data_IF_654507454689
#
_entry.id   IF_654507454689
#
_cell.length_a   1.000
_cell.length_b   1.000
_cell.length_c   1.000
_cell.angle_alpha   90.00
_cell.angle_beta   90.00
_cell.angle_gamma   90.00
#
_symmetry.space_group_name_H-M   'P 1'
#
loop_
_entity.id
_entity.type
_entity.pdbx_description
1 polymer ?
#
# COMPACT_ATOMS: atom_id res chain seq x y z
N UNK A 1 -18.90 21.23 7.41
CA UNK A 1 -19.67 20.21 7.11
C UNK A 1 -19.15 18.52 7.38
N UNK A 2 -19.63 17.62 8.39
CA UNK A 2 -18.73 16.33 8.09
C UNK A 2 -19.03 15.25 6.79
N UNK A 3 -19.66 15.57 6.13
CA UNK A 3 -19.95 15.10 4.47
C UNK A 3 -18.67 15.05 3.95
N UNK A 4 -18.34 16.79 4.02
CA UNK A 4 -16.65 17.27 3.34
C UNK A 4 -15.69 15.84 3.86
N UNK A 5 -15.50 15.66 4.89
CA UNK A 5 -14.02 14.75 5.74
C UNK A 5 -14.80 13.40 5.55
N UNK A 6 -15.80 12.93 5.37
CA UNK A 6 -16.22 11.78 4.84
C UNK A 6 -16.21 11.43 3.34
N UNK A 7 -15.72 12.64 2.84
CA UNK A 7 -15.61 12.32 0.94
C UNK A 7 -14.46 12.41 0.67
N UNK A 8 -13.28 12.84 2.00
CA UNK A 8 -11.67 12.94 1.58
C UNK A 8 -11.61 11.69 2.41
N UNK A 9 -11.52 11.54 3.40
CA UNK A 9 -11.45 10.42 4.74
C UNK A 9 -11.82 9.30 4.54
N UNK A 10 -13.34 8.73 3.32
CA UNK A 10 -13.79 7.46 3.66
C UNK A 10 -12.97 6.50 3.03
N UNK A 11 -11.98 5.97 3.93
CA UNK A 11 -11.63 4.76 3.05
C UNK A 11 -13.07 3.67 2.76
N UNK A 12 -13.51 4.07 3.40
CA UNK A 12 -15.23 2.93 3.01
C UNK A 12 -15.69 3.28 1.44
N UNK A 13 -16.13 4.47 1.16
CA UNK A 13 -16.78 4.95 -0.29
C UNK A 13 -15.92 5.17 -1.26
N UNK A 14 -14.47 4.69 -1.01
CA UNK A 14 -13.62 5.57 -2.22
C UNK A 14 -13.38 3.45 -2.61
N UNK A 15 -14.09 3.04 -3.32
CA UNK A 15 -14.24 1.47 -4.14
C UNK A 15 -12.83 0.90 -4.68
N UNK A 16 -11.66 1.63 -4.58
CA UNK A 16 -9.96 0.91 -4.49
C UNK A 16 -9.80 0.49 -3.63
N UNK A 17 -9.94 1.25 -2.39
CA UNK A 17 -9.70 -0.08 -0.75
C UNK A 17 -10.89 -1.25 -0.38
N UNK A 18 -12.14 -0.71 -0.74
CA UNK A 18 -13.07 -2.12 -0.53
C UNK A 18 -13.28 -2.74 -1.47
N UNK A 19 -12.78 -2.54 -2.86
CA UNK A 19 -12.95 -3.82 -3.76
C UNK A 19 -11.24 -4.68 -4.23
N UNK A 20 -11.50 -5.22 -3.43
CA UNK A 20 -10.41 -6.07 -3.46
C UNK A 20 -11.27 -7.52 -4.36
N UNK A 21 -10.25 -7.79 -5.53
CA UNK A 21 -10.72 -9.24 -5.65
C UNK A 21 -10.35 -10.89 -4.99
N UNK A 22 -11.54 -11.30 -4.30
CA UNK A 22 -11.53 -12.29 -3.68
C UNK A 22 -9.68 -13.71 -4.40
N UNK A 23 -9.17 -13.93 -3.66
CA UNK A 23 -8.73 -14.93 -4.28
C UNK A 23 -9.28 -16.07 -3.96
N UNK A 24 -9.75 -17.04 -4.39
CA UNK A 24 -10.25 -18.21 -3.90
C UNK A 24 -8.94 -18.73 -3.38
N UNK A 25 -9.11 -19.71 -2.64
CA UNK A 25 -8.02 -20.79 -1.63
C UNK A 25 -8.48 -22.11 -1.62
N UNK A 26 -9.81 -22.27 -2.40
CA UNK A 26 -10.14 -23.34 -2.30
C UNK A 26 -10.85 -24.10 -0.92
N UNK A 27 -11.04 -23.33 0.07
CA UNK A 27 -11.24 -23.41 1.69
C UNK A 27 -13.16 -23.46 1.71
N UNK A 28 -13.37 -22.63 0.97
CA UNK A 28 -14.70 -21.88 1.22
C UNK A 28 -14.74 -21.10 2.00
N UNK A 29 -13.65 -19.91 2.47
CA UNK A 29 -13.20 -19.01 3.40
C UNK A 29 -13.02 -18.02 2.50
N UNK A 30 -13.55 -16.30 2.65
CA UNK A 30 -12.97 -15.55 2.14
C UNK A 30 -11.05 -15.38 1.86
N UNK A 31 -10.37 -15.60 0.65
CA UNK A 31 -9.01 -15.84 0.68
C UNK A 31 -8.88 -14.34 0.28
N UNK A 32 -7.21 -14.41 0.52
CA UNK A 32 -6.21 -12.98 0.11
C UNK A 32 -7.15 -11.93 -0.67
N UNK A 33 -7.31 -11.15 -0.79
CA UNK A 33 -8.21 -9.47 -1.48
C UNK A 33 -6.98 -8.97 -2.47
N UNK A 34 -6.90 -9.44 -3.44
CA UNK A 34 -5.88 -8.78 -4.76
C UNK A 34 -6.45 -7.38 -4.80
N UNK A 35 -6.43 -6.19 -4.48
CA UNK A 35 -6.70 -4.10 -4.55
C UNK A 35 -5.26 -4.03 -5.89
N UNK A 36 -6.37 -3.99 -7.45
CA UNK A 36 -5.26 -2.59 -7.95
C UNK A 36 -5.53 -1.36 -7.57
N UNK A 37 -3.79 -0.82 -7.09
CA UNK A 37 -3.76 0.23 -6.05
C UNK A 37 -2.44 1.11 -6.73
N UNK A 38 -2.06 0.68 -8.25
CA UNK A 38 -1.73 1.80 -8.61
C UNK A 38 -2.15 3.24 -9.02
N UNK A 39 -0.69 4.33 -8.29
CA UNK A 39 -0.83 5.34 -8.24
C UNK A 39 -1.77 5.85 -7.81
N UNK A 40 -2.29 4.77 -6.56
CA UNK A 40 -3.56 5.26 -5.62
C UNK A 40 -2.85 5.61 -3.79
N UNK A 41 -1.58 4.84 -3.84
CA UNK A 41 -1.33 4.54 -2.73
C UNK A 41 -0.16 6.20 -2.52
N UNK A 42 0.44 7.00 -3.85
CA UNK A 42 0.75 7.85 -4.27
C UNK A 42 0.29 8.88 -4.04
N UNK A 43 -1.12 9.21 -4.49
CA UNK A 43 -2.03 9.97 -4.84
C UNK A 43 -2.82 10.21 -3.24
N UNK A 44 -3.06 9.13 -2.39
CA UNK A 44 -3.44 9.27 -1.23
C UNK A 44 -2.12 10.03 -0.12
N UNK A 45 -1.24 9.37 -0.08
CA UNK A 45 0.25 10.45 0.40
C UNK A 45 -0.45 11.71 -0.04
N UNK A 46 -0.21 12.44 -1.36
CA UNK A 46 0.03 13.44 -2.40
C UNK A 46 -1.64 14.26 -1.62
N UNK A 47 -2.76 13.78 -1.16
CA UNK A 47 -3.60 14.36 -0.72
C UNK A 47 -3.14 15.28 0.85
N UNK A 48 -2.96 13.90 1.64
CA UNK A 48 -2.56 14.59 2.89
C UNK A 48 -1.47 15.44 3.04
N UNK A 49 -0.57 15.45 2.12
CA UNK A 49 0.73 16.48 2.37
C UNK A 49 -0.26 18.30 2.01
N UNK A 50 -0.83 17.77 0.46
CA UNK A 50 -1.61 18.80 0.04
C UNK A 50 -2.71 19.14 1.03
N UNK A 51 -3.25 18.82 2.08
CA UNK A 51 -4.35 19.28 2.79
C UNK A 51 -3.54 20.01 4.22
N UNK A 52 -2.24 19.04 4.37
CA UNK A 52 -1.25 19.15 5.39
C UNK A 52 -0.81 20.91 5.07
N UNK A 53 -0.36 21.53 3.92
CA UNK A 53 0.17 22.32 3.60
C UNK A 53 -0.78 23.64 3.58
N UNK A 54 -1.61 23.41 2.90
CA UNK A 54 -2.72 24.24 2.35
C UNK A 54 -4.21 25.19 3.69
N UNK A 55 -4.22 24.45 4.40
CA UNK A 55 -4.82 24.53 5.58
C UNK A 55 -4.38 25.70 6.16
N UNK A 56 -4.87 26.27 6.66
CA UNK A 56 -4.51 27.51 7.76
C UNK A 56 -4.34 27.03 9.18
N UNK A 57 -3.24 27.21 10.25
CA UNK A 57 -3.35 26.55 11.15
C UNK A 57 -4.91 26.84 12.28
N UNK A 58 -5.40 25.38 12.54
CA UNK A 58 -6.13 25.62 13.45
C UNK A 58 -7.71 25.69 12.69
N UNK A 59 -7.14 25.40 11.28
CA UNK A 59 -8.15 24.85 10.67
C UNK A 59 -9.34 24.00 11.21
N UNK A 60 -10.43 23.53 11.26
CA UNK A 60 -10.80 22.20 11.73
C UNK A 60 -11.00 21.16 11.07
N UNK A 61 -10.74 21.33 9.53
CA UNK A 61 -10.24 20.23 8.89
C UNK A 61 -8.75 19.29 9.66
N UNK A 62 -7.94 20.04 10.17
CA UNK A 62 -6.81 19.66 10.69
C UNK A 62 -6.43 18.61 11.83
N UNK A 63 -8.09 18.78 12.66
CA UNK A 63 -8.12 17.83 13.51
C UNK A 63 -8.41 16.33 12.97
N UNK A 64 -8.81 15.99 11.72
CA UNK A 64 -9.12 15.21 10.84
C UNK A 64 -8.20 14.28 9.97
N UNK A 65 -6.96 15.06 9.80
CA UNK A 65 -5.87 14.43 8.96
C UNK A 65 -5.11 13.33 9.65
N UNK A 66 -4.92 13.15 11.35
CA UNK A 66 -4.13 12.01 11.60
C UNK A 66 -5.36 11.08 11.71
N UNK A 67 -6.88 11.09 12.21
CA UNK A 67 -8.07 9.97 11.85
C UNK A 67 -7.83 9.60 10.25
N UNK A 68 -7.77 10.55 9.34
CA UNK A 68 -7.26 9.51 8.16
C UNK A 68 -6.05 9.07 7.84
N UNK A 69 -5.31 9.52 8.40
CA UNK A 69 -4.00 8.45 8.55
C UNK A 69 -4.30 7.51 8.91
N UNK A 70 -4.63 7.29 10.18
CA UNK A 70 -4.81 6.40 11.11
C UNK A 70 -5.71 5.02 10.70
N UNK A 71 -6.63 5.20 9.51
CA UNK A 71 -7.99 4.58 8.94
C UNK A 71 -7.26 4.13 7.92
N UNK A 72 -6.08 4.98 7.07
CA UNK A 72 -5.06 3.83 6.07
C UNK A 72 -4.05 3.21 6.17
N UNK A 73 -4.21 3.85 7.72
CA UNK A 73 -2.68 2.16 7.77
C UNK A 73 -3.80 1.29 8.35
N UNK A 74 -4.74 1.71 9.10
CA UNK A 74 -5.99 0.35 9.80
C UNK A 74 -5.97 -0.36 8.21
N UNK A 75 -6.23 0.08 7.29
CA UNK A 75 -6.74 -0.87 6.21
C UNK A 75 -5.27 -1.44 5.66
N UNK A 76 -3.95 -0.64 5.74
CA UNK A 76 -2.97 -1.22 5.01
C UNK A 76 -2.74 -2.56 6.13
N UNK A 77 -2.79 -2.78 7.39
CA UNK A 77 -2.84 -3.53 8.49
C UNK A 77 -3.81 -4.43 7.91
N UNK A 78 -4.57 -4.61 7.30
CA UNK A 78 -5.66 -5.71 7.18
C UNK A 78 -4.55 -7.06 6.47
N UNK A 79 -4.14 -8.11 7.18
CA UNK A 79 -3.88 -9.09 6.87
C UNK A 79 -3.97 -10.19 5.65
N UNK A 80 -5.36 -9.81 5.24
CA UNK A 80 -5.87 -10.22 3.69
C UNK A 80 -5.66 -9.23 2.93
N UNK A 81 -5.28 -8.04 2.87
CA UNK A 81 -5.12 -6.82 2.01
C UNK A 81 -3.76 -7.30 1.21
N UNK A 82 -3.62 -7.80 0.23
CA UNK A 82 -2.49 -7.73 -1.27
C UNK A 82 -3.22 -6.69 -2.39
N UNK A 83 -1.50 -6.16 -2.37
CA UNK A 83 -2.10 -4.40 -3.51
C UNK A 83 -1.25 -4.80 -4.61
N UNK A 84 -1.58 -4.91 -5.73
CA UNK A 84 -1.34 -4.65 -6.67
C UNK A 84 -0.43 -3.37 -7.69
N UNK A 85 0.43 -3.29 -7.45
CA UNK A 85 0.75 -1.97 -7.84
C UNK A 85 2.12 -1.58 -9.06
N UNK A 86 1.01 -2.62 -10.23
CA UNK A 86 1.56 -3.09 -11.22
C UNK A 86 3.14 -3.39 -11.50
N UNK A 87 3.56 -3.92 -10.64
CA UNK A 87 5.05 -4.24 -10.79
C UNK A 87 5.37 -5.54 -11.30
N UNK A 88 5.78 -5.67 -12.54
CA UNK A 88 5.31 -6.74 -13.68
C UNK A 88 6.94 -6.77 -13.99
N UNK A 89 7.90 -5.39 -14.48
CA UNK A 89 9.19 -5.65 -15.07
C UNK A 89 10.24 -4.87 -14.10
N UNK A 90 11.29 -5.27 -14.53
CA UNK A 90 12.58 -4.67 -13.89
C UNK A 90 13.14 -3.57 -14.71
N UNK A 91 13.83 -2.41 -13.98
CA UNK A 91 14.74 -1.98 -14.81
C UNK A 91 15.37 -2.54 -16.65
N UNK A 92 15.69 -3.14 -16.45
CA UNK A 92 16.10 -3.66 -17.12
C UNK A 92 15.17 -4.45 -18.61
N UNK A 93 13.98 -4.37 -18.14
CA UNK A 93 12.84 -4.90 -19.35
C UNK A 93 12.48 -6.24 -19.08
N UNK A 94 13.57 -7.06 -18.01
CA UNK A 94 13.05 -8.40 -17.34
C UNK A 94 12.36 -8.65 -16.64
N UNK A 95 11.84 -10.45 -16.15
CA UNK A 95 10.00 -10.02 -15.36
C UNK A 95 10.71 -10.22 -14.12
N UNK A 96 9.69 -9.26 -13.41
CA UNK A 96 9.91 -9.10 -12.00
C UNK A 96 9.88 -10.23 -11.05
N UNK A 97 9.49 -11.72 -11.54
CA UNK A 97 9.20 -12.53 -10.83
C UNK A 97 10.35 -13.64 -10.68
N UNK A 98 11.08 -13.47 -12.27
CA UNK A 98 12.74 -14.18 -11.77
C UNK A 98 13.62 -13.55 -10.72
N UNK A 99 13.43 -12.55 -10.87
CA UNK A 99 14.72 -11.57 -9.44
C UNK A 99 14.40 -11.78 -8.19
N UNK A 100 12.63 -11.78 -8.00
CA UNK A 100 12.06 -12.04 -6.69
C UNK A 100 12.73 -13.87 -6.56
N UNK A 101 12.09 -14.30 -7.82
CA UNK A 101 12.36 -16.19 -6.98
C UNK A 101 14.04 -16.37 -6.17
N UNK A 102 14.58 -15.71 -7.19
CA UNK A 102 16.03 -15.58 -7.11
C UNK A 102 16.68 -15.10 -5.71
N UNK A 103 16.02 -14.30 -5.75
CA UNK A 103 16.23 -13.04 -3.75
C UNK A 103 16.02 -14.06 -3.09
N UNK A 104 14.49 -14.92 -3.13
CA UNK A 104 14.08 -15.62 -1.81
C UNK A 104 14.58 -16.84 -1.89
N UNK A 105 15.51 -17.48 -3.34
CA UNK A 105 15.63 -18.91 -3.18
C UNK A 105 14.49 -20.10 -3.25
N UNK A 106 13.28 -19.57 -4.47
CA UNK A 106 12.45 -19.62 -4.91
C UNK A 106 13.03 -20.48 -6.24
N UNK A 107 12.01 -22.19 -6.75
CA UNK A 107 12.54 -22.58 -7.66
C UNK A 107 12.25 -21.48 -8.90
N UNK A 108 12.54 -21.82 -10.48
CA UNK A 108 11.93 -21.11 -11.24
C UNK A 108 10.34 -20.78 -11.55
N UNK A 109 9.91 -22.48 -11.46
CA UNK A 109 8.11 -22.57 -11.79
C UNK A 109 7.48 -22.66 -10.64
N UNK A 110 6.49 -22.76 -10.30
CA UNK A 110 5.88 -23.58 -9.08
C UNK A 110 6.11 -22.96 -7.81
N UNK A 111 5.63 -24.18 -6.99
CA UNK A 111 5.46 -23.03 -5.48
C UNK A 111 4.24 -22.32 -5.25
N UNK A 112 3.23 -22.47 -5.96
CA UNK A 112 1.75 -21.56 -5.80
C UNK A 112 1.10 -22.57 -4.61
N UNK A 113 0.97 -22.06 -3.82
CA UNK A 113 -0.50 -22.09 -2.40
C UNK A 113 -1.70 -22.45 -3.21
N UNK A 114 -2.69 -22.75 -2.64
CA UNK A 114 -4.04 -23.02 -2.85
C UNK A 114 -5.03 -22.04 -3.27
N UNK A 115 -4.28 -20.55 -3.24
CA UNK A 115 -4.82 -19.35 -3.77
C UNK A 115 -4.14 -18.56 -5.04
N UNK A 116 -3.37 -19.85 -5.28
CA UNK A 116 -2.18 -19.62 -6.67
C UNK A 116 -1.19 -18.56 -6.61
N UNK A 117 -0.94 -17.97 -5.40
CA UNK A 117 0.48 -17.09 -5.35
C UNK A 117 1.48 -17.84 -4.88
N UNK A 118 2.49 -17.38 -4.88
CA UNK A 118 3.77 -17.76 -4.67
C UNK A 118 4.15 -16.87 -3.38
N UNK A 119 4.63 -17.20 -2.63
CA UNK A 119 4.92 -16.70 -1.10
C UNK A 119 6.26 -16.32 -1.29
N UNK A 120 6.86 -15.52 -1.52
CA UNK A 120 8.49 -14.14 -1.08
C UNK A 120 8.73 -13.61 -0.36
N UNK A 121 8.51 -14.70 0.86
CA UNK A 121 8.61 -14.30 2.32
C UNK A 121 7.42 -13.48 2.71
N UNK A 122 7.37 -12.36 3.80
CA UNK A 122 6.01 -12.31 4.57
C UNK A 122 5.47 -10.99 3.54
N UNK A 123 5.80 -10.49 3.17
CA UNK A 123 5.43 -9.46 2.45
C UNK A 123 5.25 -9.08 1.22
N UNK A 124 6.17 -10.46 0.42
CA UNK A 124 5.99 -10.02 -1.36
C UNK A 124 5.32 -11.63 -1.64
N UNK A 125 4.64 -11.20 -2.37
CA UNK A 125 3.82 -12.46 -3.44
C UNK A 125 3.92 -12.49 -4.99
N UNK A 126 3.98 -13.52 -5.74
CA UNK A 126 4.16 -13.37 -7.19
C UNK A 126 2.77 -14.08 -7.22
N UNK A 127 2.11 -13.47 -8.11
CA UNK A 127 0.61 -13.63 -8.93
C UNK A 127 1.54 -14.02 -10.27
N UNK A 128 0.56 -14.85 -11.24
CA UNK A 128 0.28 -14.75 -12.48
C UNK A 128 -0.05 -13.60 -13.51
N UNK A 129 1.12 -12.80 -14.11
CA UNK A 129 0.89 -11.65 -14.87
C UNK A 129 1.01 -11.61 -16.49
N UNK A 130 1.59 -10.80 -17.20
CA UNK A 130 1.17 -11.25 -18.44
C UNK A 130 1.53 -12.18 -19.38
N UNK A 131 1.47 -13.11 -20.32
CA UNK A 131 2.05 -14.28 -21.02
C UNK A 131 2.75 -15.37 -19.64
N UNK A 132 3.93 -15.41 -19.79
CA UNK A 132 4.22 -16.82 -18.49
C UNK A 132 4.93 -15.90 -17.90
N UNK A 133 4.95 -14.45 -17.81
CA UNK A 133 5.95 -13.88 -16.44
C UNK A 133 4.69 -13.58 -15.23
N UNK A 134 5.87 -13.47 -14.43
CA UNK A 134 5.00 -13.00 -13.23
C UNK A 134 4.90 -11.55 -12.48
N UNK A 135 3.73 -11.46 -11.60
CA UNK A 135 3.48 -9.66 -11.23
C UNK A 135 3.98 -9.75 -9.88
N UNK A 136 4.46 -9.22 -9.17
CA UNK A 136 5.05 -8.96 -7.65
C UNK A 136 4.04 -8.26 -7.14
N UNK A 137 2.89 -8.93 -6.36
CA UNK A 137 2.02 -8.01 -4.87
C UNK A 137 2.79 -7.96 -3.80
N UNK A 138 1.79 -6.84 -3.14
CA UNK A 138 2.74 -6.65 -1.71
C UNK A 138 1.26 -6.69 -0.85
N UNK A 139 1.66 -7.73 0.38
CA UNK A 139 0.94 -7.33 1.30
C UNK A 139 1.57 -7.00 2.46
N UNK A 140 1.18 -5.51 2.62
CA UNK A 140 1.22 -5.01 3.43
C UNK A 140 1.28 -4.77 5.27
N UNK A 141 0.79 -5.50 5.47
CA UNK A 141 0.74 -6.35 6.96
C UNK A 141 1.88 -7.31 7.35
N UNK A 142 2.25 -7.96 6.09
CA UNK A 142 3.50 -8.67 6.19
C UNK A 142 4.51 -8.13 6.05
N UNK A 143 4.99 -6.71 5.94
CA UNK A 143 5.87 -5.47 6.18
C UNK A 143 6.50 -5.27 7.60
N UNK A 144 7.59 -5.12 8.18
CA UNK A 144 8.13 -4.98 9.16
C UNK A 144 8.09 -3.35 9.44
N UNK A 145 7.63 -2.26 8.77
CA UNK A 145 7.71 -1.02 8.82
C UNK A 145 8.33 -0.41 7.67
N UNK A 146 8.99 0.83 7.65
CA UNK A 146 9.14 1.86 6.36
C UNK A 146 10.91 1.39 6.17
N UNK A 147 11.29 0.77 7.04
CA UNK A 147 12.75 -0.20 7.08
C UNK A 147 12.59 -1.33 6.38
N UNK A 148 11.71 -1.98 6.18
CA UNK A 148 11.50 -3.43 5.72
C UNK A 148 12.63 -3.77 4.05
N UNK A 149 13.80 -4.77 4.55
CA UNK A 149 14.50 -5.21 3.14
C UNK A 149 13.61 -5.22 2.12
N UNK A 150 11.93 -5.97 2.11
CA UNK A 150 11.17 -6.11 0.94
C UNK A 150 11.48 -4.37 0.31
N UNK A 151 11.51 -3.32 0.53
CA UNK A 151 11.56 -2.07 0.14
C UNK A 151 12.86 -2.15 -0.83
N UNK A 152 14.20 -2.30 -0.13
CA UNK A 152 15.29 -2.00 -0.87
C UNK A 152 15.52 -3.66 -1.90
N UNK A 153 14.77 -4.38 -1.83
CA UNK A 153 15.11 -5.26 -3.10
C UNK A 153 14.19 -5.02 -4.05
N UNK A 154 12.81 -4.39 -3.59
CA UNK A 154 11.95 -4.00 -5.04
C UNK A 154 12.60 -2.78 -5.34
N UNK A 155 13.02 -1.70 -4.47
CA UNK A 155 13.78 -0.48 -5.18
C UNK A 155 14.89 -1.00 -5.74
N UNK A 156 15.89 -1.89 -5.43
CA UNK A 156 17.27 -2.20 -6.20
C UNK A 156 16.45 -3.09 -7.82
N UNK A 157 15.28 -3.21 -7.96
CA UNK A 157 14.98 -4.03 -9.36
C UNK A 157 13.95 -3.26 -10.02
N UNK A 158 13.47 -2.90 -9.78
CA UNK A 158 12.25 -1.62 -11.04
C UNK A 158 13.03 -0.20 -10.91
N UNK A 159 12.69 0.10 -11.87
CA UNK A 159 13.09 1.59 -12.82
C UNK A 159 12.66 2.67 -11.55
N UNK A 160 13.65 3.70 -11.44
CA UNK A 160 12.93 4.97 -10.60
C UNK A 160 11.29 5.55 -11.05
N UNK A 161 10.69 5.30 -11.46
CA UNK A 161 9.61 5.90 -12.21
C UNK A 161 8.73 5.14 -12.29
N UNK A 162 9.26 3.56 -11.80
CA UNK A 162 7.66 2.36 -10.93
C UNK A 162 8.00 2.57 -9.58
N UNK A 163 8.14 2.88 -8.78
CA UNK A 163 8.63 3.15 -7.90
C UNK A 163 7.62 4.03 -7.17
N UNK A 164 6.95 4.72 -7.24
CA UNK A 164 5.97 5.93 -6.93
C UNK A 164 5.34 5.32 -5.42
N UNK A 165 4.42 4.30 -5.89
CA UNK A 165 3.44 3.66 -4.85
C UNK A 165 3.98 2.90 -3.74
N UNK A 166 5.61 2.17 -3.99
CA UNK A 166 5.98 1.65 -3.05
C UNK A 166 7.19 2.85 -2.09
N UNK A 167 7.19 3.55 -2.41
CA UNK A 167 7.90 4.95 -1.77
C UNK A 167 6.64 5.95 -1.09
N UNK A 168 5.48 5.96 -1.41
CA UNK A 168 4.46 6.32 -1.02
C UNK A 168 4.10 5.34 0.28
N UNK A 169 4.03 4.03 -0.13
CA UNK A 169 3.63 2.96 0.89
C UNK A 169 4.22 3.32 1.94
N UNK A 170 5.90 3.38 1.55
CA UNK A 170 6.95 3.62 2.95
C UNK A 170 6.81 4.07 3.88
N UNK A 171 6.87 5.75 2.84
CA UNK A 171 6.32 7.02 3.97
C UNK A 171 5.05 6.72 4.66
N UNK A 172 3.86 5.78 4.44
CA UNK A 172 3.16 5.92 4.87
C UNK A 172 2.81 5.66 6.16
N UNK A 173 3.66 4.18 6.16
CA UNK A 173 3.98 3.59 7.51
C UNK A 173 5.28 4.47 8.20
N UNK A 174 5.91 5.48 7.95
CA UNK A 174 6.92 6.29 8.21
C UNK A 174 6.04 7.02 9.70
N UNK A 175 6.57 7.03 10.92
CA UNK A 175 6.51 7.88 11.81
C UNK A 175 6.11 9.62 11.37
N UNK A 176 7.26 9.57 10.84
CA UNK A 176 7.37 11.50 10.00
C UNK A 176 5.97 11.66 9.86
N UNK A 177 5.09 10.86 9.34
CA UNK A 177 3.55 11.47 8.21
C UNK A 177 2.97 11.66 9.75
N UNK A 178 3.00 11.20 10.81
CA UNK A 178 1.88 11.59 12.31
C UNK A 178 2.21 12.69 12.17
N UNK A 179 3.64 13.35 12.57
CA UNK A 179 4.04 14.60 13.10
C UNK A 179 3.29 15.43 11.68
N UNK A 180 3.45 15.45 10.46
CA UNK A 180 3.18 16.34 8.95
C UNK A 180 1.64 16.16 9.70
N UNK A 181 0.66 15.40 9.57
CA UNK A 181 -0.45 15.02 10.10
C UNK A 181 -1.43 15.56 11.45
N UNK A 182 -0.35 16.05 11.93
CA UNK A 182 -0.73 15.99 13.03
C UNK A 182 -0.59 18.00 13.06
N UNK A 183 0.28 18.45 12.80
CA UNK A 183 0.82 19.74 12.56
C UNK A 183 -0.21 20.98 12.31
N UNK A 184 0.22 21.93 13.08
CA UNK A 184 -1.47 22.90 13.32
C UNK A 184 -2.59 22.29 13.62
N UNK A 185 -2.75 20.88 13.65
CA UNK A 185 -4.38 20.70 14.63
C UNK A 185 -4.59 21.87 15.81
N UNK A 186 -5.89 22.08 15.90
CA UNK A 186 -6.27 23.41 17.19
C UNK A 186 -6.03 22.08 18.56
N UNK A 187 -4.95 23.04 19.10
CA UNK A 187 -4.58 22.58 20.43
C UNK A 187 -5.97 22.46 21.41
N UNK A 188 -6.35 21.48 21.70
CA UNK A 188 -7.75 21.14 22.28
C UNK A 188 -8.17 22.25 23.51
N UNK A 189 -7.33 23.16 23.86
CA UNK A 189 -7.72 24.04 24.40
C UNK A 189 -8.80 25.09 24.36
N UNK A 190 -10.35 24.95 25.38
CA UNK A 190 -11.45 25.53 24.89
C UNK A 190 -11.47 27.08 24.59
N UNK A 191 -11.79 27.47 23.25
CA UNK A 191 -11.45 28.82 23.54
C UNK A 191 -12.78 29.71 24.22
N UNK A 192 -12.01 30.38 25.47
CA UNK A 192 -12.80 30.95 26.50
C UNK A 192 -12.97 32.80 25.85
#
# INVERSE_FOLDING_TARGET
TSGAVDLVLNAGSRTWLAHGTPVQDGTGRPGLRVAGARGTIASALTALHTLAYTLPYGHPLRAHLPVGLAALRGRLADPDLVLDLGLHWTESGGPIGATVRAAHGLPESGGADADGLVRAGTALLLAPGYGNNEKLLIRPAGLAGPDDPAFGLVEGTVASHGTGDLLALRALLDEKTDALASAGAPDGSPHH
#
